data_IF_555262455550
#
_entry.id   IF_555262455550
#
_cell.length_a   1.000
_cell.length_b   1.000
_cell.length_c   1.000
_cell.angle_alpha   90.00
_cell.angle_beta   90.00
_cell.angle_gamma   90.00
#
_symmetry.space_group_name_H-M   'P 1'
#
loop_
_entity.id
_entity.type
_entity.pdbx_description
1 polymer ?
#
# COMPACT_ATOMS: atom_id res chain seq x y z
N UNK A 1 13.39 -26.47 -5.53
CA UNK A 1 13.92 -25.61 -5.11
C UNK A 1 13.51 -25.26 -3.68
N UNK A 2 13.39 -26.01 -2.73
CA UNK A 2 12.76 -25.56 -1.25
C UNK A 2 13.71 -25.92 -0.17
N UNK A 3 14.63 -27.26 -0.21
CA UNK A 3 15.60 -27.89 0.67
C UNK A 3 16.92 -26.56 0.46
N UNK A 4 17.04 -25.73 -0.63
CA UNK A 4 18.34 -24.92 -0.96
C UNK A 4 17.82 -23.74 0.00
N UNK A 5 16.41 -23.49 0.13
CA UNK A 5 16.11 -22.19 0.78
C UNK A 5 16.28 -22.22 2.37
N UNK A 6 15.77 -23.39 2.61
CA UNK A 6 16.03 -23.77 4.06
C UNK A 6 17.49 -23.95 4.10
N UNK A 7 18.54 -24.73 4.00
CA UNK A 7 19.66 -24.56 4.10
C UNK A 7 20.42 -23.20 4.32
N UNK A 8 20.02 -22.07 2.95
CA UNK A 8 20.63 -20.42 3.29
C UNK A 8 19.79 -20.12 4.13
N UNK A 9 18.22 -20.04 4.47
CA UNK A 9 17.93 -19.12 5.33
C UNK A 9 17.61 -19.36 6.48
N UNK A 10 17.63 -20.93 6.74
CA UNK A 10 17.45 -21.34 7.99
C UNK A 10 18.35 -22.15 8.84
N UNK A 11 19.58 -22.65 8.20
CA UNK A 11 20.61 -23.70 8.50
C UNK A 11 21.94 -22.76 8.55
N UNK A 12 22.31 -21.83 7.56
CA UNK A 12 23.54 -21.04 7.77
C UNK A 12 23.44 -20.12 8.68
N UNK A 13 22.29 -19.27 9.31
CA UNK A 13 22.37 -18.29 10.75
C UNK A 13 22.33 -19.19 11.82
N UNK A 14 22.07 -20.16 11.88
CA UNK A 14 22.21 -20.59 12.77
C UNK A 14 23.35 -21.02 13.62
N UNK A 15 24.58 -21.36 12.60
CA UNK A 15 25.56 -21.88 13.15
C UNK A 15 26.35 -20.13 13.08
N UNK A 16 25.97 -19.45 12.91
CA UNK A 16 26.49 -18.07 12.98
C UNK A 16 26.34 -17.27 14.79
N UNK A 17 25.47 -18.04 15.16
CA UNK A 17 25.09 -17.54 16.44
C UNK A 17 24.39 -16.27 16.74
N UNK A 18 23.32 -16.74 15.66
CA UNK A 18 21.79 -15.74 15.73
C UNK A 18 20.63 -16.60 16.78
N UNK A 19 21.08 -16.43 17.92
CA UNK A 19 19.79 -17.45 18.57
C UNK A 19 18.12 -16.72 18.33
N UNK A 20 18.48 -15.09 18.13
CA UNK A 20 17.12 -15.06 17.60
C UNK A 20 16.61 -15.46 16.40
N UNK A 21 16.84 -16.29 15.51
CA UNK A 21 16.04 -16.84 14.53
C UNK A 21 15.49 -18.26 14.73
N UNK A 22 15.86 -18.62 16.08
CA UNK A 22 15.00 -19.87 16.98
C UNK A 22 13.52 -19.54 17.09
N UNK A 23 13.25 -18.08 17.10
CA UNK A 23 11.56 -17.94 17.43
C UNK A 23 10.88 -17.83 15.74
N UNK A 24 11.47 -17.00 14.64
CA UNK A 24 11.01 -17.50 13.30
C UNK A 24 10.50 -19.07 12.66
N UNK A 25 12.16 -19.98 12.96
CA UNK A 25 11.91 -21.18 12.71
C UNK A 25 10.93 -22.10 13.39
N UNK A 26 10.80 -21.72 14.90
CA UNK A 26 9.15 -22.46 15.48
C UNK A 26 8.13 -21.99 15.20
N UNK A 27 7.74 -20.66 14.51
CA UNK A 27 6.94 -20.22 14.19
C UNK A 27 6.54 -20.97 12.68
N UNK A 28 7.89 -21.12 12.20
CA UNK A 28 7.65 -22.03 10.57
C UNK A 28 7.53 -23.56 10.85
N UNK A 29 7.36 -23.98 12.03
CA UNK A 29 7.31 -25.34 12.10
C UNK A 29 5.81 -25.47 12.91
N UNK A 30 5.52 -24.02 13.19
CA UNK A 30 4.15 -23.98 13.44
C UNK A 30 3.05 -24.11 12.28
N UNK A 31 3.54 -23.49 11.14
CA UNK A 31 2.70 -23.38 10.23
C UNK A 31 2.63 -24.87 9.62
N UNK A 32 3.23 -25.98 9.98
CA UNK A 32 3.40 -27.46 9.52
C UNK A 32 1.86 -27.80 10.06
N UNK A 33 1.78 -27.61 11.17
CA UNK A 33 0.81 -28.24 12.17
C UNK A 33 -0.55 -27.51 11.26
N UNK A 34 -0.50 -26.96 10.33
CA UNK A 34 -1.24 -26.51 9.54
C UNK A 34 -1.89 -28.23 8.68
N UNK A 35 -1.93 -29.62 8.52
CA UNK A 35 -1.32 -30.59 7.97
C UNK A 35 -1.90 -31.17 9.10
N UNK A 36 -2.20 -31.08 10.14
CA UNK A 36 -3.07 -32.21 11.29
C UNK A 36 -3.91 -31.20 12.14
N UNK A 37 -5.51 -31.83 11.90
CA UNK A 37 -6.78 -30.61 12.03
C UNK A 37 -7.11 -30.61 13.66
N UNK A 38 -6.11 -31.91 14.17
CA UNK A 38 -6.33 -31.73 15.52
C UNK A 38 -5.54 -30.10 16.68
N UNK A 39 -4.41 -29.86 15.59
CA UNK A 39 -3.56 -28.88 16.20
C UNK A 39 -3.28 -27.26 15.64
N UNK A 40 -4.58 -27.22 14.72
CA UNK A 40 -4.83 -26.37 13.77
C UNK A 40 -4.51 -24.84 14.34
N UNK A 41 -5.15 -25.12 15.67
CA UNK A 41 -5.31 -23.44 16.07
C UNK A 41 -3.56 -22.82 16.57
N UNK A 42 -2.60 -23.64 16.55
CA UNK A 42 -1.18 -23.26 16.75
C UNK A 42 -1.07 -22.41 15.52
N UNK A 43 -1.31 -22.51 14.37
CA UNK A 43 -1.05 -22.11 12.68
C UNK A 43 -1.79 -20.83 13.09
N UNK A 44 -2.46 -20.51 13.85
CA UNK A 44 -3.31 -18.26 13.95
C UNK A 44 -2.59 -17.62 14.22
N UNK A 45 -0.90 -18.25 15.46
CA UNK A 45 -0.01 -17.43 15.75
C UNK A 45 0.98 -16.78 14.80
N UNK A 46 1.33 -17.56 13.72
CA UNK A 46 2.37 -17.14 12.76
C UNK A 46 1.41 -16.53 11.58
N UNK A 47 -0.31 -17.16 11.28
CA UNK A 47 -0.47 -16.42 10.30
C UNK A 47 -1.01 -14.75 10.41
N UNK A 48 -1.36 -14.66 11.87
CA UNK A 48 -1.57 -13.19 12.42
C UNK A 48 -0.37 -12.41 12.63
N UNK A 49 0.81 -13.07 12.79
CA UNK A 49 2.09 -11.89 13.16
C UNK A 49 2.51 -11.71 11.35
N UNK A 50 2.10 -12.68 10.26
CA UNK A 50 2.76 -12.22 8.91
C UNK A 50 1.82 -11.29 8.83
N UNK A 51 0.40 -11.11 8.64
CA UNK A 51 -0.59 -10.25 8.63
C UNK A 51 -0.19 -9.15 9.69
N UNK A 52 0.28 -8.98 10.74
CA UNK A 52 0.37 -7.58 11.72
C UNK A 52 1.25 -6.89 11.11
N UNK A 53 2.51 -8.31 10.82
CA UNK A 53 4.12 -7.06 10.31
C UNK A 53 3.67 -6.79 8.68
N UNK A 54 2.87 -7.73 8.07
CA UNK A 54 2.59 -6.51 6.39
C UNK A 54 1.89 -5.88 6.79
N UNK A 55 0.57 -5.37 7.56
CA UNK A 55 -0.52 -4.56 8.03
C UNK A 55 0.76 -3.06 8.44
N UNK A 56 1.72 -3.54 9.65
CA UNK A 56 2.26 -2.44 9.91
C UNK A 56 3.45 -1.86 8.73
N UNK A 57 4.30 -2.58 8.18
CA UNK A 57 5.12 -2.16 6.87
C UNK A 57 4.36 -1.15 5.80
N UNK A 58 2.95 -1.78 5.60
CA UNK A 58 2.13 -1.01 4.64
C UNK A 58 1.05 0.38 5.33
N UNK A 59 0.71 0.16 6.31
CA UNK A 59 0.66 1.27 7.16
C UNK A 59 1.91 2.84 7.08
N UNK A 60 3.03 2.46 7.78
CA UNK A 60 4.89 2.97 7.46
C UNK A 60 4.65 3.21 6.31
N UNK A 61 4.77 2.54 5.31
CA UNK A 61 4.56 3.07 3.60
C UNK A 61 3.73 3.93 3.34
N UNK A 62 2.67 3.43 3.62
CA UNK A 62 1.14 4.25 3.32
C UNK A 62 1.37 6.22 3.38
N UNK A 63 1.82 6.34 4.62
CA UNK A 63 2.24 7.26 5.95
C UNK A 63 3.37 8.15 5.11
N UNK A 64 4.85 7.34 4.88
CA UNK A 64 5.45 7.60 3.91
C UNK A 64 5.38 8.38 2.80
N UNK A 65 4.61 7.50 1.63
CA UNK A 65 4.16 8.11 0.57
C UNK A 65 3.24 9.18 0.31
N UNK A 66 2.30 9.12 1.50
CA UNK A 66 1.37 10.14 1.43
C UNK A 66 1.53 11.45 2.02
N UNK A 67 2.10 11.20 2.83
CA UNK A 67 2.62 12.23 3.95
C UNK A 67 3.77 12.77 3.49
N UNK A 68 5.20 12.54 3.78
CA UNK A 68 6.33 12.47 3.64
C UNK A 68 6.29 12.64 2.00
N UNK A 69 6.30 12.14 1.29
CA UNK A 69 6.21 12.20 -0.23
C UNK A 69 5.59 13.23 -0.67
N UNK A 70 4.59 13.85 -0.32
CA UNK A 70 3.55 14.37 -0.91
C UNK A 70 4.38 15.83 -0.29
N UNK A 71 4.68 15.97 1.19
CA UNK A 71 5.18 17.23 1.50
C UNK A 71 6.83 17.95 1.10
N UNK A 72 7.27 16.73 0.46
CA UNK A 72 8.76 16.47 0.09
C UNK A 72 8.62 17.37 -1.13
N UNK A 73 8.08 16.68 -2.16
CA UNK A 73 7.38 16.64 -3.40
C UNK A 73 7.06 18.58 -3.68
N UNK A 74 6.08 19.05 -2.59
CA UNK A 74 5.76 20.49 -2.79
C UNK A 74 6.74 21.64 -2.42
N UNK A 75 8.11 20.85 -2.05
CA UNK A 75 9.03 21.52 -1.22
C UNK A 75 10.29 21.82 -2.11
N UNK A 76 10.67 20.95 -2.26
CA UNK A 76 12.38 20.52 -3.11
C UNK A 76 12.57 20.69 -4.27
N UNK A 77 11.36 20.09 -5.60
CA UNK A 77 11.25 20.33 -7.09
C UNK A 77 10.48 21.03 -7.16
N UNK A 78 10.66 22.29 -8.22
CA UNK A 78 9.60 22.77 -8.99
C UNK A 78 10.46 22.41 -10.67
N UNK A 79 10.74 21.43 -10.70
CA UNK A 79 11.92 20.79 -12.25
C UNK A 79 10.55 20.26 -13.14
N UNK A 80 9.59 19.62 -12.50
CA UNK A 80 9.07 19.14 -13.41
C UNK A 80 7.64 19.54 -13.75
N UNK A 81 7.08 19.58 -14.67
CA UNK A 81 5.69 19.82 -15.27
C UNK A 81 4.41 19.20 -13.56
N UNK A 82 4.46 17.63 -13.63
CA UNK A 82 4.10 17.09 -12.42
C UNK A 82 3.99 17.72 -11.48
N UNK A 83 5.32 17.95 -10.64
CA UNK A 83 5.82 18.83 -9.51
C UNK A 83 4.89 20.14 -9.55
N UNK A 84 4.69 21.19 -10.57
CA UNK A 84 3.69 22.43 -10.82
C UNK A 84 2.45 22.06 -10.55
N UNK A 85 2.24 20.89 -11.26
CA UNK A 85 0.68 20.56 -11.37
C UNK A 85 0.43 20.28 -9.76
N UNK A 86 0.79 19.51 -9.24
CA UNK A 86 0.64 18.78 -7.44
C UNK A 86 0.68 20.65 -6.57
N UNK A 87 1.69 21.49 -7.02
CA UNK A 87 2.44 22.55 -6.01
C UNK A 87 0.82 23.08 -6.72
N UNK A 88 0.64 23.42 -7.86
CA UNK A 88 -0.79 24.49 -8.01
C UNK A 88 -1.94 23.73 -7.69
N UNK A 89 -1.96 22.31 -7.64
CA UNK A 89 -3.37 21.70 -7.04
C UNK A 89 -3.27 21.63 -5.78
N UNK A 90 -2.38 21.87 -5.06
CA UNK A 90 -2.50 21.93 -3.61
C UNK A 90 -2.81 23.25 -3.21
N UNK A 91 -1.73 24.52 -3.68
CA UNK A 91 -2.02 25.91 -3.36
C UNK A 91 -3.79 26.13 -3.24
N UNK A 92 -4.42 25.38 -4.62
CA UNK A 92 -5.43 26.32 -4.97
C UNK A 92 -7.07 25.17 -4.65
N UNK A 93 -6.59 23.78 -3.98
CA UNK A 93 -7.34 23.57 -2.86
C UNK A 93 -7.59 24.07 -1.62
N UNK A 94 -6.10 24.51 -1.01
CA UNK A 94 -5.88 25.22 0.31
C UNK A 94 -7.03 26.00 -0.23
N UNK A 95 -6.42 27.45 -1.08
CA UNK A 95 -7.45 28.58 -1.14
C UNK A 95 -8.96 28.21 -1.67
N UNK A 96 -9.48 26.96 -1.64
CA UNK A 96 -10.87 26.52 -1.88
C UNK A 96 -11.24 25.96 -0.41
N UNK A 97 -10.16 25.81 0.55
CA UNK A 97 -11.16 25.45 2.16
C UNK A 97 -10.67 26.68 2.68
N UNK A 98 -9.65 26.96 3.03
CA UNK A 98 -9.45 28.32 3.63
C UNK A 98 -10.25 29.36 3.33
N UNK A 99 -10.98 29.80 1.91
CA UNK A 99 -11.18 30.51 1.34
C UNK A 99 -12.38 30.42 1.29
N UNK A 100 -13.37 29.33 1.82
CA UNK A 100 -14.44 29.03 2.15
C UNK A 100 -15.38 30.40 2.87
N UNK A 101 -14.71 31.36 3.36
CA UNK A 101 -15.24 32.60 4.01
C UNK A 101 -15.66 33.40 2.22
N UNK A 102 -16.42 33.96 1.96
CA UNK A 102 -16.93 34.29 0.88
C UNK A 102 -15.99 35.85 1.13
N UNK A 103 -15.19 35.71 -0.10
CA UNK A 103 -14.72 36.73 0.00
C UNK A 103 -15.73 37.38 -1.95
N UNK A 104 -16.49 38.22 -1.90
CA UNK A 104 -16.94 38.91 -2.88
C UNK A 104 -16.20 39.84 -3.33
N UNK A 105 -15.49 39.04 -4.62
CA UNK A 105 -14.97 40.04 -5.33
C UNK A 105 -13.94 39.72 -6.67
N UNK A 106 -13.05 39.94 -7.45
CA UNK A 106 -12.47 39.02 -8.30
C UNK A 106 -11.34 37.89 -7.73
N UNK A 107 -11.44 37.88 -6.51
CA UNK A 107 -10.61 36.67 -5.79
C UNK A 107 -11.27 35.31 -6.02
N UNK A 108 -12.48 35.34 -6.36
CA UNK A 108 -13.46 34.47 -6.40
C UNK A 108 -13.24 32.93 -7.68
N UNK A 109 -12.15 33.69 -8.19
CA UNK A 109 -11.94 32.59 -9.42
C UNK A 109 -10.72 31.72 -8.97
N UNK A 110 -10.13 31.87 -8.36
CA UNK A 110 -9.24 31.23 -7.43
C UNK A 110 -10.05 29.78 -6.41
N UNK A 111 -10.75 30.02 -6.28
CA UNK A 111 -11.41 28.83 -5.30
C UNK A 111 -13.03 27.92 -6.33
N UNK A 112 -12.78 29.05 -7.59
CA UNK A 112 -13.54 28.07 -8.40
C UNK A 112 -12.54 27.03 -8.97
N UNK A 113 -11.37 27.53 -9.11
CA UNK A 113 -10.33 26.77 -10.00
C UNK A 113 -10.04 25.65 -9.10
N UNK A 114 -10.03 25.94 -7.96
CA UNK A 114 -9.51 25.09 -6.42
C UNK A 114 -10.90 23.91 -6.39
N UNK A 115 -11.82 24.51 -6.66
CA UNK A 115 -13.19 23.19 -6.71
C UNK A 115 -12.71 21.62 -8.23
N UNK A 116 -12.49 22.29 -9.08
CA UNK A 116 -12.32 21.58 -10.03
C UNK A 116 -11.05 20.79 -10.23
N UNK A 117 -9.73 21.20 -9.55
CA UNK A 117 -8.60 20.76 -9.20
C UNK A 117 -8.82 19.36 -8.30
N UNK A 118 -10.14 19.78 -7.18
CA UNK A 118 -10.92 18.58 -6.43
C UNK A 118 -11.23 17.35 -6.87
N UNK A 119 -12.45 17.81 -7.86
CA UNK A 119 -13.16 17.08 -8.80
C UNK A 119 -12.26 15.93 -9.53
N UNK A 120 -11.41 16.60 -10.17
CA UNK A 120 -10.49 15.72 -10.81
C UNK A 120 -9.29 14.65 -9.69
N UNK A 121 -8.94 15.37 -8.73
CA UNK A 121 -8.17 14.85 -7.51
C UNK A 121 -9.11 13.35 -6.95
N UNK A 122 -10.38 13.48 -6.82
CA UNK A 122 -11.45 12.77 -6.07
C UNK A 122 -11.65 11.99 -7.04
N UNK A 123 -11.75 12.09 -8.62
CA UNK A 123 -12.01 10.97 -9.80
C UNK A 123 -11.08 10.44 -9.99
N UNK A 124 -9.70 10.68 -10.08
CA UNK A 124 -8.69 10.01 -9.47
C UNK A 124 -8.55 8.61 -8.89
N UNK A 125 -8.53 9.30 -7.25
CA UNK A 125 -8.58 8.64 -6.21
C UNK A 125 -9.35 7.80 -6.00
N UNK A 126 -11.09 8.00 -6.58
CA UNK A 126 -12.12 6.92 -6.74
C UNK A 126 -11.57 5.89 -7.90
N UNK A 127 -10.88 6.10 -9.03
CA UNK A 127 -10.89 5.43 -10.16
C UNK A 127 -9.29 4.22 -10.13
N UNK A 128 -8.46 5.01 -8.55
CA UNK A 128 -7.56 3.39 -8.17
C UNK A 128 -8.42 2.63 -7.70
N UNK A 129 -9.27 3.03 -6.60
CA UNK A 129 -10.21 1.90 -6.07
C UNK A 129 -10.59 1.24 -6.89
N UNK A 130 -11.41 1.51 -8.02
CA UNK A 130 -12.39 0.69 -9.05
C UNK A 130 -11.22 0.01 -9.97
N UNK A 131 -10.27 0.39 -10.12
CA UNK A 131 -9.05 -0.50 -10.84
C UNK A 131 -8.44 -1.52 -10.37
N UNK A 132 -8.42 -1.41 -8.91
CA UNK A 132 -8.23 -2.35 -8.28
C UNK A 132 -8.99 -3.33 -8.05
N UNK A 133 -10.21 -3.18 -7.98
CA UNK A 133 -11.53 -3.96 -8.16
C UNK A 133 -11.91 -4.83 -9.32
N UNK A 134 -11.37 -4.21 -10.27
CA UNK A 134 -11.73 -4.56 -11.61
C UNK A 134 -10.09 -5.35 -12.21
N UNK A 135 -9.28 -5.19 -11.50
CA UNK A 135 -8.22 -6.25 -11.67
C UNK A 135 -7.94 -7.75 -10.83
N UNK A 136 -8.47 -7.22 -9.79
CA UNK A 136 -8.88 -8.54 -8.81
C UNK A 136 -9.77 -9.04 -9.88
N UNK A 137 -11.04 -8.77 -10.58
CA UNK A 137 -12.01 -9.73 -11.14
C UNK A 137 -11.79 -9.66 -12.33
N UNK A 138 -10.64 -9.51 -12.96
CA UNK A 138 -10.07 -10.15 -14.34
C UNK A 138 -8.88 -11.35 -13.65
N UNK A 139 -8.61 -11.12 -12.89
CA UNK A 139 -7.73 -12.27 -12.18
C UNK A 139 -8.49 -13.22 -12.08
N UNK A 140 -9.43 -13.53 -11.58
CA UNK A 140 -10.71 -14.25 -11.43
C UNK A 140 -10.97 -15.24 -12.92
N UNK A 141 -11.44 -14.09 -13.95
CA UNK A 141 -11.58 -14.71 -15.29
C UNK A 141 -10.22 -15.07 -16.04
N UNK A 142 -9.75 -14.80 -15.75
CA UNK A 142 -8.20 -15.55 -16.47
C UNK A 142 -7.88 -16.60 -15.42
N UNK A 143 -8.13 -16.82 -13.88
CA UNK A 143 -8.44 -18.32 -13.29
C UNK A 143 -9.27 -19.06 -14.46
N UNK A 144 -10.38 -18.98 -14.16
CA UNK A 144 -11.76 -19.56 -14.52
C UNK A 144 -11.35 -20.13 -16.12
N UNK A 145 -11.05 -19.15 -17.03
CA UNK A 145 -10.76 -19.41 -18.55
C UNK A 145 -9.55 -19.96 -19.03
N UNK A 146 -8.70 -19.41 -18.34
CA UNK A 146 -7.01 -20.12 -18.84
C UNK A 146 -6.92 -20.91 -17.90
N UNK A 147 -6.35 -20.95 -16.80
CA UNK A 147 -6.27 -22.00 -16.13
C UNK A 147 -7.11 -23.21 -16.08
N UNK A 148 -8.42 -22.91 -15.77
CA UNK A 148 -9.29 -24.31 -15.26
C UNK A 148 -10.59 -24.00 -16.87
N UNK A 149 -10.21 -24.01 -17.66
CA UNK A 149 -11.00 -23.83 -19.08
C UNK A 149 -9.90 -24.41 -20.18
N UNK A 150 -8.89 -23.66 -20.02
CA UNK A 150 -7.61 -24.14 -20.80
C UNK A 150 -7.95 -23.64 -22.18
N UNK A 151 -8.44 -22.48 -22.69
CA UNK A 151 -8.55 -21.70 -23.66
C UNK A 151 -7.33 -20.60 -23.52
#
# INVERSE_FOLDING_TARGET
TGVQTFKSQAWSPLVSGQWALIFPMILGLLLYTRYVPQYSYLNRLPLSLMMGAGAGVAMRGAVESQIVGQLTATMVELTTLDAWIIFLGTVLSLSYFFLTYKLDGKAAWAPKLGRYFMMAAFGAAFGNTVMGRVSAAIGRFQFILIEWLGL
#
